data_IF_550257747811
#
_entry.id   IF_550257747811
#
_cell.length_a   1.000
_cell.length_b   1.000
_cell.length_c   1.000
_cell.angle_alpha   90.00
_cell.angle_beta   90.00
_cell.angle_gamma   90.00
#
_symmetry.space_group_name_H-M   'P 1'
#
loop_
_entity.id
_entity.type
_entity.pdbx_description
1 polymer ?
#
# COMPACT_ATOMS: atom_id res chain seq x y z
N UNK A 1 -40.36 -2.34 58.68
CA UNK A 1 -40.53 -1.60 57.23
C UNK A 1 -39.99 -0.42 56.43
N UNK A 2 -39.19 -1.07 55.53
CA UNK A 2 -40.11 -0.78 54.29
C UNK A 2 -41.06 0.69 54.73
N UNK A 3 -40.07 1.55 53.97
CA UNK A 3 -39.83 1.84 52.49
C UNK A 3 -38.73 3.27 52.45
N UNK A 4 -37.53 2.29 51.70
CA UNK A 4 -35.88 3.39 51.13
C UNK A 4 -36.09 2.49 50.20
N UNK A 5 -37.04 2.43 49.41
CA UNK A 5 -37.05 1.84 48.12
C UNK A 5 -37.56 3.07 46.99
N UNK A 6 -38.54 3.89 47.33
CA UNK A 6 -39.31 4.65 46.19
C UNK A 6 -38.73 6.01 46.25
N UNK A 7 -37.98 6.45 47.39
CA UNK A 7 -37.02 7.78 46.70
C UNK A 7 -36.12 8.10 46.02
N UNK A 8 -35.32 6.66 45.67
CA UNK A 8 -34.14 7.02 45.14
C UNK A 8 -34.07 7.03 43.49
N UNK A 9 -35.52 6.90 42.99
CA UNK A 9 -35.65 7.15 41.37
C UNK A 9 -36.59 7.95 40.93
N UNK A 10 -37.30 9.19 41.56
CA UNK A 10 -37.54 10.12 41.22
C UNK A 10 -36.38 11.36 41.19
N UNK A 11 -35.23 11.18 41.92
CA UNK A 11 -33.91 12.38 41.54
C UNK A 11 -33.52 11.72 40.09
N UNK A 12 -33.27 10.27 39.57
CA UNK A 12 -32.57 10.15 38.61
C UNK A 12 -33.51 10.74 37.23
N UNK A 13 -34.93 10.44 37.52
CA UNK A 13 -35.28 10.66 36.11
C UNK A 13 -35.53 12.80 36.33
N UNK A 14 -35.61 13.44 37.19
CA UNK A 14 -35.59 14.88 37.54
C UNK A 14 -34.17 15.26 37.17
N UNK A 15 -32.59 14.82 37.69
CA UNK A 15 -31.78 14.87 37.16
C UNK A 15 -31.58 15.03 35.52
N UNK A 16 -32.15 13.78 35.19
CA UNK A 16 -31.76 13.74 33.60
C UNK A 16 -32.88 14.58 32.76
N UNK A 17 -34.11 15.13 33.34
CA UNK A 17 -34.63 15.91 32.97
C UNK A 17 -34.69 16.97 32.54
N UNK A 18 -33.69 17.41 33.76
CA UNK A 18 -32.70 18.85 33.94
C UNK A 18 -31.25 18.95 33.06
N UNK A 19 -31.00 17.51 32.99
CA UNK A 19 -29.70 17.55 32.05
C UNK A 19 -29.99 17.53 30.56
N UNK A 20 -31.30 17.00 30.12
CA UNK A 20 -32.09 17.07 28.79
C UNK A 20 -32.59 18.54 28.69
N UNK A 21 -33.28 19.61 29.55
CA UNK A 21 -33.69 20.59 29.14
C UNK A 21 -32.47 21.61 29.47
N UNK A 22 -31.07 21.23 29.61
CA UNK A 22 -29.94 22.36 30.06
C UNK A 22 -29.20 21.58 28.54
N UNK A 23 -29.52 20.19 27.77
CA UNK A 23 -28.84 20.07 26.44
C UNK A 23 -30.06 20.72 25.47
N UNK A 24 -31.06 21.78 25.81
CA UNK A 24 -31.77 22.14 24.63
C UNK A 24 -31.40 23.53 24.50
N UNK A 25 -29.92 23.84 25.04
CA UNK A 25 -29.32 25.28 24.52
C UNK A 25 -28.23 24.23 23.17
N UNK A 26 -28.55 24.43 22.05
CA UNK A 26 -27.75 23.61 21.12
C UNK A 26 -26.51 23.59 21.19
N UNK A 27 -25.72 22.97 20.08
CA UNK A 27 -24.59 22.41 20.53
C UNK A 27 -22.73 23.73 20.85
N UNK A 28 -22.54 23.21 21.70
CA UNK A 28 -21.56 24.20 22.06
C UNK A 28 -20.36 24.06 20.71
N UNK A 29 -20.25 25.43 19.69
CA UNK A 29 -19.14 25.46 18.87
C UNK A 29 -18.09 24.92 18.86
N UNK A 30 -17.27 24.90 20.17
CA UNK A 30 -16.06 24.24 20.57
C UNK A 30 -15.60 23.16 20.60
N UNK A 31 -16.78 22.34 20.93
CA UNK A 31 -17.20 21.00 21.47
C UNK A 31 -16.85 20.14 19.88
N UNK A 32 -17.54 20.53 19.13
CA UNK A 32 -18.14 19.97 17.55
C UNK A 32 -16.76 20.62 16.74
N UNK A 33 -16.01 22.17 17.07
CA UNK A 33 -14.76 22.32 16.55
C UNK A 33 -13.35 21.01 17.02
N UNK A 34 -13.91 20.48 18.21
CA UNK A 34 -12.80 19.76 18.84
C UNK A 34 -12.75 18.19 17.92
N UNK A 35 -14.33 17.89 18.29
CA UNK A 35 -14.59 16.57 17.68
C UNK A 35 -14.38 16.33 15.83
N UNK A 36 -14.53 17.59 15.39
CA UNK A 36 -13.97 17.85 13.61
C UNK A 36 -13.07 17.22 13.02
N UNK A 37 -12.00 17.83 14.65
CA UNK A 37 -10.77 17.85 14.11
C UNK A 37 -9.74 16.50 15.02
N UNK A 38 -10.05 15.75 15.82
CA UNK A 38 -9.97 14.49 16.04
C UNK A 38 -10.59 13.47 14.78
N UNK A 39 -11.82 13.94 14.05
CA UNK A 39 -12.03 12.58 13.32
C UNK A 39 -11.10 13.13 12.06
N UNK A 40 -10.85 14.52 11.83
CA UNK A 40 -9.82 14.29 11.03
C UNK A 40 -8.34 14.06 10.52
N UNK A 41 -7.74 13.87 12.31
CA UNK A 41 -6.51 13.38 12.20
C UNK A 41 -6.58 11.99 12.33
N UNK A 42 -7.97 11.71 12.78
CA UNK A 42 -7.79 9.80 12.58
C UNK A 42 -8.40 9.25 11.08
N UNK A 43 -8.94 10.12 10.35
CA UNK A 43 -8.83 9.65 9.10
C UNK A 43 -7.55 10.02 8.30
N UNK A 44 -6.87 10.88 8.28
CA UNK A 44 -5.34 11.21 7.86
C UNK A 44 -4.38 9.99 8.43
N UNK A 45 -4.40 9.58 9.50
CA UNK A 45 -3.37 8.77 10.13
C UNK A 45 -4.49 7.15 9.18
N UNK A 46 -5.08 6.90 8.94
CA UNK A 46 -6.05 5.42 8.37
C UNK A 46 -5.51 5.59 6.93
N UNK A 47 -5.26 6.64 6.54
CA UNK A 47 -4.97 6.72 5.04
C UNK A 47 -3.10 6.52 4.73
N UNK A 48 -2.38 7.02 5.62
CA UNK A 48 -1.09 6.93 6.02
C UNK A 48 -0.77 5.74 6.22
N UNK A 49 -2.05 4.82 6.77
CA UNK A 49 -1.60 3.77 7.26
C UNK A 49 -1.86 2.50 6.28
N UNK A 50 -2.72 2.94 5.47
CA UNK A 50 -3.14 2.19 3.85
C UNK A 50 -1.88 2.43 2.87
N UNK A 51 -1.44 3.79 2.83
CA UNK A 51 -0.21 4.42 1.78
C UNK A 51 0.93 3.64 2.56
N UNK A 52 1.30 3.47 3.52
CA UNK A 52 2.15 2.24 3.94
C UNK A 52 2.13 0.51 3.82
N UNK A 53 0.95 0.25 3.85
CA UNK A 53 0.98 -0.98 3.25
C UNK A 53 1.10 -1.08 1.87
N UNK A 54 0.71 -0.06 1.17
CA UNK A 54 0.92 -0.09 -0.52
C UNK A 54 2.25 0.07 -0.78
N UNK A 55 3.28 0.65 -0.02
CA UNK A 55 4.11 0.69 -0.11
C UNK A 55 5.14 -0.10 0.53
N UNK A 56 4.87 -1.22 1.69
CA UNK A 56 5.51 -2.50 1.99
C UNK A 56 5.15 -3.49 0.93
N UNK A 57 3.71 -3.68 -0.15
CA UNK A 57 3.67 -4.67 -1.10
C UNK A 57 4.70 -4.04 -2.60
N UNK A 58 4.80 -2.98 -2.95
CA UNK A 58 5.81 -2.67 -3.72
C UNK A 58 7.26 -2.91 -3.29
N UNK A 59 7.18 -3.27 -1.88
CA UNK A 59 8.71 -4.04 -1.51
C UNK A 59 8.96 -5.39 -1.76
N UNK A 60 7.82 -6.18 -2.14
CA UNK A 60 7.37 -7.60 -2.17
C UNK A 60 7.42 -7.62 -3.60
N UNK A 61 6.96 -6.78 -4.71
CA UNK A 61 7.48 -6.54 -5.85
C UNK A 61 9.10 -6.73 -6.26
N UNK A 62 9.53 -5.57 -5.56
CA UNK A 62 10.94 -5.21 -5.93
C UNK A 62 12.01 -6.81 -4.94
N UNK A 63 11.89 -7.24 -4.37
CA UNK A 63 12.53 -8.17 -3.90
C UNK A 63 11.83 -9.84 -5.06
N UNK A 64 11.09 -10.13 -5.26
CA UNK A 64 10.42 -10.71 -6.90
C UNK A 64 11.63 -10.47 -7.65
N UNK A 65 11.46 -9.13 -7.87
CA UNK A 65 11.91 -8.59 -9.30
C UNK A 65 13.47 -9.32 -9.37
N UNK A 66 14.46 -8.94 -7.84
CA UNK A 66 15.70 -9.20 -7.55
C UNK A 66 15.54 -10.62 -8.10
N UNK A 67 15.39 -11.32 -7.17
CA UNK A 67 15.02 -13.64 -7.62
C UNK A 67 14.51 -13.83 -9.19
N UNK A 68 13.75 -12.53 -9.34
CA UNK A 68 13.81 -13.31 -10.74
C UNK A 68 15.21 -12.79 -11.98
N UNK A 69 15.87 -11.71 -11.65
CA UNK A 69 17.09 -11.47 -12.00
C UNK A 69 17.82 -12.77 -12.03
N UNK A 70 18.20 -13.19 -10.68
CA UNK A 70 19.09 -14.21 -10.10
C UNK A 70 18.95 -15.34 -10.71
N UNK A 71 17.39 -15.95 -11.09
CA UNK A 71 16.72 -17.02 -11.51
C UNK A 71 17.43 -16.93 -13.31
N UNK A 72 17.55 -15.21 -13.96
CA UNK A 72 17.65 -15.74 -14.98
C UNK A 72 19.45 -15.44 -15.15
N UNK A 73 19.77 -14.87 -14.24
CA UNK A 73 21.33 -15.36 -14.50
C UNK A 73 21.77 -16.65 -14.19
N UNK A 74 21.68 -17.47 -12.99
CA UNK A 74 21.14 -18.77 -13.21
C UNK A 74 21.11 -19.69 -14.32
N UNK A 75 20.22 -19.46 -14.97
CA UNK A 75 19.57 -20.33 -16.04
C UNK A 75 20.59 -19.93 -17.48
N UNK A 76 21.63 -19.55 -17.01
CA UNK A 76 22.88 -19.19 -18.08
C UNK A 76 23.76 -20.19 -17.90
N UNK A 77 24.19 -20.65 -16.64
CA UNK A 77 24.81 -21.99 -16.55
C UNK A 77 24.46 -23.26 -16.08
N UNK A 78 22.96 -23.42 -16.07
CA UNK A 78 22.68 -24.60 -15.96
C UNK A 78 22.08 -25.53 -16.74
N UNK A 79 22.83 -26.53 -16.89
CA UNK A 79 22.16 -27.53 -18.25
C UNK A 79 21.71 -28.46 -17.69
N UNK A 80 21.05 -29.13 -16.42
CA UNK A 80 20.66 -30.10 -16.07
C UNK A 80 18.93 -29.60 -16.95
N UNK A 81 18.48 -31.25 -17.13
CA UNK A 81 16.81 -30.92 -17.49
C UNK A 81 15.92 -30.65 -16.24
N UNK A 82 15.59 -30.71 -15.34
CA UNK A 82 14.99 -31.12 -14.01
C UNK A 82 15.54 -29.94 -13.10
N UNK A 83 16.72 -29.52 -12.96
CA UNK A 83 16.92 -28.05 -12.55
C UNK A 83 16.25 -26.93 -13.45
N UNK A 84 16.30 -27.00 -14.95
CA UNK A 84 16.28 -26.22 -15.68
C UNK A 84 14.83 -26.23 -15.61
N UNK A 85 13.64 -27.15 -15.40
CA UNK A 85 12.22 -27.35 -15.20
C UNK A 85 11.65 -26.56 -13.59
N UNK A 86 12.64 -26.97 -12.94
CA UNK A 86 12.71 -26.03 -11.76
C UNK A 86 12.61 -24.43 -11.53
N UNK A 87 13.70 -23.99 -12.15
CA UNK A 87 14.07 -22.84 -12.59
C UNK A 87 12.81 -22.26 -13.50
N UNK A 88 12.31 -22.81 -14.32
CA UNK A 88 11.09 -21.80 -15.27
C UNK A 88 10.02 -21.82 -14.20
N UNK A 89 10.07 -22.96 -13.60
CA UNK A 89 8.66 -22.46 -12.89
C UNK A 89 8.92 -21.61 -11.64
N UNK A 90 9.84 -21.31 -10.94
CA UNK A 90 10.39 -20.19 -9.98
C UNK A 90 10.09 -19.02 -10.70
N UNK A 91 10.78 -18.60 -12.12
CA UNK A 91 10.57 -17.61 -12.96
C UNK A 91 9.02 -17.11 -13.20
N UNK A 92 8.37 -18.46 -13.69
CA UNK A 92 6.72 -18.73 -14.05
C UNK A 92 5.87 -18.00 -12.43
N UNK A 93 6.28 -18.38 -11.58
CA UNK A 93 5.85 -17.94 -10.60
C UNK A 93 5.60 -16.14 -10.03
N UNK A 94 7.16 -16.14 -9.77
CA UNK A 94 7.67 -15.05 -9.77
C UNK A 94 6.77 -14.43 -10.65
N UNK A 95 6.62 -14.20 -12.17
CA UNK A 95 5.94 -13.40 -13.60
C UNK A 95 4.86 -13.20 -12.11
N UNK A 96 3.54 -14.50 -12.59
CA UNK A 96 2.36 -14.08 -12.12
C UNK A 96 2.42 -13.71 -11.21
N UNK A 97 3.32 -13.71 -9.61
CA UNK A 97 2.78 -13.05 -8.57
C UNK A 97 3.13 -11.89 -8.66
N UNK A 98 4.31 -10.77 -9.52
CA UNK A 98 4.53 -9.58 -9.54
C UNK A 98 3.15 -9.08 -10.50
N UNK A 99 2.42 -9.62 -11.40
CA UNK A 99 1.29 -9.33 -12.26
C UNK A 99 0.33 -8.90 -11.27
N UNK A 100 -0.30 -10.09 -10.46
CA UNK A 100 -1.02 -10.34 -9.31
C UNK A 100 -1.10 -8.76 -8.44
N UNK A 101 0.35 -9.04 -7.91
CA UNK A 101 0.27 -7.37 -6.62
C UNK A 101 0.14 -6.31 -7.58
N UNK A 102 1.25 -6.09 -8.58
CA UNK A 102 0.73 -5.10 -9.25
C UNK A 102 -0.84 -4.88 -9.63
N UNK A 103 -1.42 -5.40 -10.12
CA UNK A 103 -2.93 -5.12 -10.02
C UNK A 103 -3.56 -5.05 -8.93
N UNK A 104 -3.20 -5.36 -7.68
CA UNK A 104 -3.64 -5.61 -6.54
C UNK A 104 -3.16 -3.75 -5.87
N UNK A 105 -2.01 -3.44 -6.18
CA UNK A 105 -1.95 -2.11 -5.81
C UNK A 105 -2.25 -1.25 -6.81
N UNK A 106 -2.76 -1.32 -8.05
CA UNK A 106 -3.34 -0.34 -8.91
C UNK A 106 -4.30 0.00 -8.50
N UNK A 107 -5.51 -1.11 -8.03
CA UNK A 107 -6.78 -1.33 -7.63
C UNK A 107 -7.03 -0.37 -5.80
N UNK A 108 -6.02 -0.41 -5.28
CA UNK A 108 -5.60 0.44 -3.86
C UNK A 108 -5.63 1.69 -4.35
N UNK A 109 -4.57 2.06 -5.05
CA UNK A 109 -4.46 3.54 -5.65
C UNK A 109 -5.70 3.97 -6.07
N UNK A 110 -6.31 3.07 -7.08
CA UNK A 110 -7.59 3.94 -7.22
C UNK A 110 -8.97 3.88 -6.54
N UNK A 111 -8.57 3.35 -5.70
CA UNK A 111 -9.53 3.24 -3.94
C UNK A 111 -9.56 4.73 -3.57
N UNK A 112 -7.73 5.09 -3.23
CA UNK A 112 -7.25 6.09 -2.60
C UNK A 112 -8.04 7.55 -3.05
N UNK A 113 -7.83 7.43 -4.65
CA UNK A 113 -8.07 8.76 -5.65
C UNK A 113 -9.48 8.49 -5.24
N UNK A 114 -10.51 7.70 -5.05
CA UNK A 114 -11.91 7.36 -5.46
C UNK A 114 -12.39 8.64 -3.67
N UNK A 115 -11.48 7.74 -2.76
CA UNK A 115 -11.73 8.60 -1.49
C UNK A 115 -10.96 9.89 -1.06
N UNK A 116 -10.14 10.28 -1.98
CA UNK A 116 -9.60 11.89 -1.96
C UNK A 116 -10.19 12.43 -2.75
N UNK A 117 -11.07 12.13 -3.54
CA UNK A 117 -12.28 12.80 -4.83
C UNK A 117 -13.85 12.80 -3.68
N UNK A 118 -14.22 12.03 -2.87
CA UNK A 118 -15.14 11.78 -2.06
C UNK A 118 -15.15 12.99 -0.86
N UNK A 119 -13.56 13.19 -0.33
CA UNK A 119 -13.41 14.04 0.76
C UNK A 119 -13.46 15.15 0.56
N UNK A 120 -13.11 15.53 -0.97
CA UNK A 120 -12.97 16.89 -1.33
C UNK A 120 -14.15 18.26 -1.27
N UNK A 121 -14.87 17.28 -0.70
CA UNK A 121 -16.91 17.99 -0.25
C UNK A 121 -16.92 18.04 0.90
N UNK A 122 -16.03 17.72 2.10
CA UNK A 122 -16.21 18.21 3.32
C UNK A 122 -14.85 19.34 3.55
N UNK A 123 -15.74 20.30 4.78
CA UNK A 123 -14.87 21.41 4.67
C UNK A 123 -13.23 21.47 5.18
N UNK A 124 -13.07 20.24 5.72
CA UNK A 124 -11.58 19.87 6.58
C UNK A 124 -10.71 19.33 5.24
N UNK A 125 -11.39 19.13 4.20
CA UNK A 125 -10.42 18.14 3.25
C UNK A 125 -10.66 18.92 1.72
N UNK A 126 -10.85 20.14 1.85
CA UNK A 126 -11.60 21.27 0.50
C UNK A 126 -9.75 21.02 -0.19
N UNK A 127 -10.29 21.67 -1.16
CA UNK A 127 -8.71 21.86 -2.57
C UNK A 127 -7.68 22.90 -1.65
N UNK A 128 -6.39 22.58 -1.50
CA UNK A 128 -5.61 23.85 -0.98
C UNK A 128 -5.54 23.09 0.81
N UNK A 129 -6.14 22.37 1.30
CA UNK A 129 -6.04 22.34 2.34
C UNK A 129 -4.67 21.67 2.45
N UNK A 130 -3.85 21.85 3.80
CA UNK A 130 -2.54 20.85 3.91
C UNK A 130 -2.92 19.17 4.03
N UNK A 131 -3.86 18.59 4.59
CA UNK A 131 -4.25 17.10 4.18
C UNK A 131 -4.56 17.13 3.39
N UNK A 132 -5.73 17.83 2.26
CA UNK A 132 -5.83 17.53 1.02
C UNK A 132 -4.26 17.54 0.17
N UNK A 133 -3.64 18.24 0.10
CA UNK A 133 -2.29 18.34 -0.29
C UNK A 133 -1.16 17.08 -0.01
N UNK A 134 -1.43 16.74 1.17
CA UNK A 134 -0.33 15.61 1.88
C UNK A 134 -1.27 14.37 1.18
N UNK A 135 -2.33 14.15 1.33
CA UNK A 135 -3.17 12.54 0.01
C UNK A 135 -3.05 12.69 -1.14
N UNK A 136 -3.14 14.21 -2.16
CA UNK A 136 -2.70 13.81 -3.05
C UNK A 136 -0.99 13.59 -3.41
N UNK A 137 -0.07 14.18 -3.25
CA UNK A 137 0.95 13.76 -2.64
C UNK A 137 1.78 12.41 -2.55
N UNK A 138 0.93 12.20 -1.43
CA UNK A 138 1.44 10.19 -1.36
C UNK A 138 0.74 9.59 -2.20
N UNK A 139 -0.51 10.14 -2.68
CA UNK A 139 -1.13 8.97 -3.68
C UNK A 139 -0.26 9.32 -5.03
N UNK A 140 -0.16 10.14 -5.33
CA UNK A 140 0.52 10.38 -6.64
C UNK A 140 2.36 10.04 -6.23
N UNK A 141 2.89 9.98 -5.73
CA UNK A 141 4.88 9.46 -5.48
C UNK A 141 4.29 7.73 -5.57
N UNK A 142 3.98 7.28 -5.17
CA UNK A 142 3.08 5.48 -4.83
C UNK A 142 2.78 5.45 -6.46
N UNK A 143 1.82 6.13 -6.78
CA UNK A 143 1.85 5.90 -8.31
C UNK A 143 2.89 6.15 -9.29
N UNK A 144 3.79 6.82 -9.10
CA UNK A 144 5.10 7.02 -9.72
C UNK A 144 6.01 5.85 -9.58
N UNK A 145 5.42 5.56 -8.24
CA UNK A 145 6.57 4.62 -8.01
C UNK A 145 6.28 2.56 -8.81
N UNK A 146 4.82 2.72 -8.74
CA UNK A 146 4.01 1.77 -9.45
C UNK A 146 4.84 1.93 -10.86
N UNK A 147 4.55 2.56 -11.34
CA UNK A 147 5.27 2.30 -12.95
C UNK A 147 6.54 2.67 -12.76
N UNK A 148 7.48 3.23 -11.61
CA UNK A 148 8.81 2.74 -12.45
C UNK A 148 8.87 1.17 -12.06
N UNK A 149 8.92 0.72 -10.84
CA UNK A 149 8.57 -1.05 -10.86
C UNK A 149 8.02 -1.87 -12.27
N UNK A 150 7.30 -1.09 -12.56
CA UNK A 150 6.69 -2.22 -13.89
C UNK A 150 7.46 -1.70 -14.95
N UNK A 151 8.00 -0.80 -15.06
CA UNK A 151 9.04 -0.46 -16.02
C UNK A 151 10.62 -0.78 -15.77
N UNK A 152 10.85 -1.13 -14.29
CA UNK A 152 12.17 -2.19 -14.69
C UNK A 152 11.80 -3.38 -14.73
N UNK A 153 10.30 -3.98 -14.34
CA UNK A 153 10.26 -5.30 -14.90
C UNK A 153 9.98 -5.69 -16.09
N UNK A 154 9.30 -4.56 -16.85
CA UNK A 154 9.68 -4.57 -18.70
C UNK A 154 10.98 -4.61 -18.90
N UNK A 155 12.13 -4.05 -18.47
CA UNK A 155 13.54 -3.96 -18.67
C UNK A 155 13.76 -5.70 -18.18
N UNK A 156 13.61 -5.87 -17.30
CA UNK A 156 14.17 -7.28 -17.05
C UNK A 156 13.73 -8.17 -17.78
N UNK A 157 12.11 -8.06 -18.24
CA UNK A 157 11.63 -9.10 -19.11
C UNK A 157 12.05 -9.11 -20.18
N UNK A 158 12.59 -7.80 -21.28
CA UNK A 158 13.34 -7.80 -22.55
C UNK A 158 14.66 -8.36 -22.50
N UNK A 159 15.45 -8.26 -21.14
CA UNK A 159 16.53 -8.54 -20.98
C UNK A 159 16.36 -10.31 -21.16
N UNK A 160 15.40 -10.97 -20.24
CA UNK A 160 15.49 -12.29 -20.09
C UNK A 160 15.08 -12.61 -21.60
N UNK A 161 14.54 -12.34 -22.38
CA UNK A 161 13.75 -12.66 -24.06
C UNK A 161 15.12 -12.60 -24.85
N UNK A 162 15.65 -11.26 -24.83
CA UNK A 162 16.81 -11.52 -25.51
C UNK A 162 17.85 -12.87 -25.50
N UNK A 163 18.10 -12.41 -24.30
CA UNK A 163 19.26 -14.05 -23.82
C UNK A 163 18.47 -15.31 -24.23
N UNK A 164 17.56 -15.44 -23.98
CA UNK A 164 16.89 -16.68 -24.18
C UNK A 164 16.77 -16.31 -25.97
N UNK A 165 16.58 -15.45 -26.57
CA UNK A 165 16.73 -15.31 -28.17
C UNK A 165 17.87 -16.20 -28.59
N UNK A 166 19.36 -15.95 -27.66
CA UNK A 166 20.56 -15.88 -27.63
C UNK A 166 21.13 -17.46 -27.57
N UNK A 167 20.50 -17.90 -26.23
CA UNK A 167 20.62 -19.05 -26.36
C UNK A 167 20.11 -20.07 -27.01
N UNK A 168 19.03 -19.79 -27.44
CA UNK A 168 18.35 -20.65 -28.51
C UNK A 168 19.17 -20.53 -29.99
N UNK A 169 19.85 -19.64 -30.38
CA UNK A 169 20.84 -19.23 -31.47
C UNK A 169 22.11 -20.30 -31.08
N UNK A 170 22.31 -20.31 -30.23
CA UNK A 170 23.72 -20.65 -29.66
C UNK A 170 23.72 -22.21 -30.34
N UNK A 171 22.20 -22.73 -29.50
CA UNK A 171 22.32 -24.18 -29.48
C UNK A 171 21.87 -24.78 -30.52
N UNK A 172 21.17 -24.03 -31.95
CA UNK A 172 20.63 -23.74 -32.87
C UNK A 172 22.02 -23.97 -33.68
N UNK A 173 23.00 -23.29 -33.73
CA UNK A 173 24.18 -23.58 -34.26
C UNK A 173 24.98 -24.61 -33.91
N UNK A 174 25.35 -24.68 -33.16
CA UNK A 174 26.15 -26.15 -32.00
C UNK A 174 25.59 -27.46 -32.72
N UNK A 175 24.08 -27.72 -33.03
CA UNK A 175 24.22 -28.48 -33.91
C UNK A 175 23.69 -28.65 -35.62
N UNK A 176 23.90 -27.40 -35.31
CA UNK A 176 23.11 -27.65 -37.21
C UNK A 176 24.32 -27.25 -38.24
N UNK A 177 25.25 -26.44 -37.85
CA UNK A 177 26.39 -25.67 -38.03
C UNK A 177 25.85 -24.67 -39.10
N UNK A 178 24.86 -24.21 -38.47
CA UNK A 178 24.52 -23.43 -39.40
C UNK A 178 23.81 -21.57 -38.31
N UNK A 179 24.15 -20.16 -38.68
CA UNK A 179 23.04 -19.54 -38.09
C UNK A 179 21.89 -19.12 -38.34
N UNK A 180 20.99 -19.56 -37.49
CA UNK A 180 19.51 -19.33 -37.80
C UNK A 180 19.26 -17.46 -37.74
N UNK A 181 18.31 -17.76 -38.80
CA UNK A 181 17.52 -16.59 -38.88
C UNK A 181 16.47 -15.86 -37.58
N UNK A 182 16.16 -14.68 -37.92
CA UNK A 182 15.65 -14.38 -36.64
C UNK A 182 14.01 -15.00 -36.89
N UNK A 183 13.78 -15.32 -37.60
CA UNK A 183 12.12 -15.37 -38.39
C UNK A 183 12.12 -17.07 -37.62
N UNK A 184 13.49 -18.07 -37.68
CA UNK A 184 13.59 -19.43 -37.60
C UNK A 184 14.22 -19.58 -35.73
N UNK A 185 14.39 -18.70 -35.38
CA UNK A 185 14.30 -18.66 -33.90
C UNK A 185 12.51 -18.28 -32.83
N UNK A 186 12.18 -17.15 -33.57
CA UNK A 186 10.90 -16.81 -33.19
C UNK A 186 9.70 -18.23 -33.41
N UNK A 187 10.23 -18.91 -34.75
CA UNK A 187 9.28 -19.68 -34.57
C UNK A 187 9.89 -21.12 -34.19
N UNK A 188 10.75 -21.43 -33.93
CA UNK A 188 10.99 -22.52 -32.74
C UNK A 188 10.75 -21.75 -31.36
N UNK A 189 9.92 -20.48 -31.03
CA UNK A 189 9.89 -19.86 -29.73
C UNK A 189 8.07 -19.85 -29.35
N UNK A 190 7.67 -19.54 -30.95
CA UNK A 190 5.86 -19.07 -30.97
C UNK A 190 5.43 -20.31 -31.04
N UNK A 191 5.45 -21.20 -31.85
CA UNK A 191 4.58 -22.15 -31.96
C UNK A 191 5.15 -23.42 -31.11
N UNK A 192 6.87 -23.98 -31.48
CA UNK A 192 7.31 -25.37 -30.90
C UNK A 192 7.67 -26.05 -32.08
N UNK A 193 7.25 -25.87 -33.23
CA UNK A 193 7.11 -26.43 -34.76
C UNK A 193 8.59 -26.30 -35.24
N UNK A 194 8.82 -24.88 -35.20
CA UNK A 194 10.38 -24.75 -35.43
C UNK A 194 11.72 -25.90 -34.82
N UNK A 195 10.78 -26.30 -33.71
CA UNK A 195 11.58 -27.42 -33.00
C UNK A 195 11.45 -28.53 -33.46
N UNK A 196 10.26 -29.16 -34.12
CA UNK A 196 10.26 -30.40 -34.70
C UNK A 196 10.94 -30.58 -36.06
N UNK A 197 11.24 -29.53 -36.79
CA UNK A 197 12.32 -29.65 -38.28
C UNK A 197 13.54 -29.40 -37.66
N UNK A 198 13.64 -28.32 -36.65
CA UNK A 198 14.81 -28.45 -35.86
C UNK A 198 15.56 -29.53 -36.03
N UNK A 199 14.37 -30.61 -34.91
CA UNK A 199 14.93 -32.18 -34.44
C UNK A 199 14.92 -32.94 -35.26
N UNK A 200 14.78 -32.87 -36.62
CA UNK A 200 14.41 -33.88 -37.71
C UNK A 200 15.66 -33.80 -38.57
N UNK A 201 16.22 -32.47 -38.49
CA UNK A 201 17.36 -32.27 -39.98
C UNK A 201 19.13 -32.38 -38.75
N UNK A 202 18.61 -31.57 -37.36
CA UNK A 202 19.47 -31.97 -36.35
C UNK A 202 19.61 -34.23 -36.02
N UNK A 203 18.63 -34.54 -35.72
CA UNK A 203 18.79 -36.42 -36.02
C UNK A 203 19.51 -36.74 -36.84
N UNK A 204 19.29 -36.20 -38.47
CA UNK A 204 19.76 -36.73 -39.74
C UNK A 204 21.30 -36.54 -39.60
N UNK A 205 21.77 -35.34 -39.15
CA UNK A 205 23.35 -35.07 -39.22
C UNK A 205 24.09 -35.26 -38.19
N UNK A 206 23.81 -35.16 -37.21
CA UNK A 206 24.68 -35.30 -36.06
C UNK A 206 24.17 -36.65 -35.01
N UNK A 207 22.97 -37.30 -35.36
CA UNK A 207 22.74 -38.74 -34.41
C UNK A 207 21.96 -38.39 -33.03
N UNK A 208 21.07 -39.39 -33.17
CA UNK A 208 20.25 -39.28 -31.74
C UNK A 208 20.56 -38.90 -30.58
N UNK A 209 21.74 -38.80 -30.09
CA UNK A 209 22.12 -38.60 -28.79
C UNK A 209 22.10 -37.14 -28.61
N UNK A 210 23.19 -36.32 -28.77
CA UNK A 210 23.59 -35.20 -28.23
C UNK A 210 22.35 -34.78 -28.65
N UNK A 211 21.42 -34.76 -29.63
CA UNK A 211 20.60 -34.06 -30.05
C UNK A 211 19.48 -33.59 -29.35
N UNK A 212 19.05 -35.03 -28.68
CA UNK A 212 17.97 -35.00 -28.02
C UNK A 212 17.94 -34.05 -26.76
N UNK A 213 19.12 -34.09 -26.52
CA UNK A 213 19.17 -33.45 -25.33
C UNK A 213 19.15 -31.97 -25.26
N UNK A 214 19.96 -31.39 -26.66
CA UNK A 214 20.08 -29.85 -27.22
C UNK A 214 18.24 -29.67 -27.45
N UNK A 215 17.61 -30.51 -27.96
CA UNK A 215 16.06 -30.19 -28.31
C UNK A 215 15.55 -30.15 -27.05
N UNK A 216 15.53 -30.92 -26.21
CA UNK A 216 14.72 -31.19 -25.15
C UNK A 216 15.20 -29.67 -23.78
N UNK A 217 16.05 -29.34 -24.08
CA UNK A 217 16.49 -28.19 -23.58
C UNK A 217 16.18 -26.72 -24.10
N UNK A 218 16.12 -26.75 -25.56
CA UNK A 218 15.46 -26.08 -26.41
C UNK A 218 13.73 -25.70 -26.17
N UNK A 219 13.56 -27.13 -25.87
CA UNK A 219 11.59 -26.82 -25.27
C UNK A 219 11.30 -26.09 -23.97
N UNK A 220 11.82 -26.99 -23.26
CA UNK A 220 12.13 -26.49 -21.58
C UNK A 220 11.59 -24.90 -22.02
N UNK A 221 12.96 -24.68 -22.39
CA UNK A 221 13.47 -23.41 -22.41
C UNK A 221 12.00 -22.43 -23.42
N UNK A 222 11.64 -22.63 -24.58
CA UNK A 222 10.31 -22.52 -25.09
C UNK A 222 9.32 -22.04 -23.92
N UNK A 223 8.98 -22.74 -23.35
CA UNK A 223 7.75 -23.03 -22.85
C UNK A 223 7.98 -21.92 -21.78
N UNK A 224 9.09 -21.58 -21.26
CA UNK A 224 8.92 -20.06 -20.42
C UNK A 224 9.44 -18.75 -20.94
N UNK A 225 9.75 -18.75 -22.40
CA UNK A 225 9.65 -17.88 -22.83
C UNK A 225 8.18 -17.44 -23.40
N UNK A 226 7.56 -18.53 -23.50
CA UNK A 226 5.97 -17.91 -23.89
C UNK A 226 4.94 -17.60 -23.04
N UNK A 227 5.42 -18.34 -21.77
CA UNK A 227 5.15 -17.60 -20.29
C UNK A 227 5.26 -16.30 -20.29
N UNK A 228 7.09 -15.75 -20.33
CA UNK A 228 6.91 -14.80 -20.64
C UNK A 228 6.40 -13.59 -21.38
N UNK A 229 6.20 -13.80 -22.64
CA UNK A 229 5.41 -13.26 -23.71
C UNK A 229 3.70 -13.22 -23.14
N UNK A 230 3.30 -14.36 -22.77
CA UNK A 230 1.50 -13.74 -22.16
C UNK A 230 1.39 -12.91 -21.10
N UNK A 231 3.45 -12.95 -20.21
CA UNK A 231 2.99 -12.13 -18.95
C UNK A 231 3.50 -10.51 -19.55
N UNK A 232 3.46 -10.47 -20.89
CA UNK A 232 3.66 -8.88 -21.60
C UNK A 232 2.22 -8.84 -21.80
N UNK A 233 1.18 -9.12 -22.40
CA UNK A 233 0.26 -8.56 -22.66
C UNK A 233 -0.90 -8.00 -21.76
N UNK A 234 -0.55 -9.13 -20.22
CA UNK A 234 -1.62 -8.21 -18.95
C UNK A 234 -0.94 -7.71 -18.39
N UNK A 235 0.83 -7.59 -18.48
CA UNK A 235 1.23 -6.55 -17.95
C UNK A 235 1.28 -5.22 -18.83
N UNK A 236 1.11 -5.15 -19.82
CA UNK A 236 1.00 -4.16 -20.51
C UNK A 236 -0.14 -3.16 -19.90
N UNK A 237 -1.44 -4.00 -19.78
CA UNK A 237 -2.80 -3.43 -19.67
C UNK A 237 -2.75 -2.31 -18.63
N UNK A 238 -1.90 -3.05 -17.36
CA UNK A 238 -1.64 -2.49 -16.10
C UNK A 238 -0.75 -1.16 -16.19
N UNK A 239 0.54 -1.27 -17.38
CA UNK A 239 1.17 -0.03 -17.74
C UNK A 239 0.91 0.87 -18.45
N UNK A 240 -0.17 0.89 -19.60
CA UNK A 240 -1.15 1.86 -20.23
C UNK A 240 -2.17 2.33 -19.15
N UNK A 241 -2.50 2.21 -18.05
CA UNK A 241 -3.60 2.32 -16.92
C UNK A 241 -3.00 2.99 -16.14
N UNK A 242 -1.47 2.89 -15.62
CA UNK A 242 -0.66 3.70 -14.83
C UNK A 242 -0.42 4.84 -15.39
N UNK A 243 0.11 4.67 -17.17
CA UNK A 243 0.45 5.72 -17.76
C UNK A 243 -0.93 6.81 -18.15
N UNK A 244 -1.97 6.25 -18.04
CA UNK A 244 -2.82 7.11 -18.12
C UNK A 244 -3.20 8.33 -16.60
N UNK A 245 -3.11 6.98 -15.59
CA UNK A 245 -3.40 7.62 -14.27
C UNK A 245 -2.36 8.56 -13.63
N UNK A 246 -1.28 8.63 -14.85
CA UNK A 246 0.30 9.51 -13.91
C UNK A 246 -0.57 10.75 -14.71
N UNK A 247 -0.19 11.09 -16.31
CA UNK A 247 -0.79 12.02 -17.43
C UNK A 247 -1.57 12.50 -16.91
N UNK A 248 -3.15 11.62 -16.22
CA UNK A 248 -4.40 12.82 -15.17
C UNK A 248 -4.30 13.73 -14.67
N UNK A 249 -2.99 13.32 -13.94
CA UNK A 249 -2.65 14.71 -12.89
C UNK A 249 -1.05 15.80 -13.04
N UNK A 250 -0.81 15.58 -14.27
CA UNK A 250 0.00 16.51 -14.54
C UNK A 250 1.75 16.90 -13.92
N UNK A 251 2.41 17.46 -14.06
CA UNK A 251 3.77 17.36 -13.64
C UNK A 251 4.45 17.92 -12.14
N UNK A 252 3.69 18.37 -11.25
CA UNK A 252 3.91 18.30 -9.18
C UNK A 252 4.57 17.03 -9.42
N UNK A 253 5.08 16.46 -9.58
CA UNK A 253 5.57 15.08 -8.36
C UNK A 253 6.73 15.22 -7.56
N UNK A 254 6.36 15.16 -6.21
CA UNK A 254 6.95 15.14 -5.15
C UNK A 254 7.45 14.08 -4.50
N UNK A 255 9.07 14.28 -3.60
CA UNK A 255 9.47 13.12 -2.82
C UNK A 255 8.81 12.62 -1.47
N UNK A 256 8.33 10.99 -1.98
CA UNK A 256 7.40 10.73 -1.49
C UNK A 256 7.78 10.21 0.15
N UNK A 257 8.91 9.92 0.05
CA UNK A 257 9.41 8.94 1.21
C UNK A 257 9.34 9.97 2.44
N UNK A 258 9.50 11.84 1.86
CA UNK A 258 9.80 12.34 2.87
C UNK A 258 8.38 12.96 3.14
N UNK A 259 7.09 12.76 2.54
CA UNK A 259 5.96 13.21 2.90
C UNK A 259 5.88 12.53 3.60
N UNK A 260 5.40 10.80 3.27
CA UNK A 260 5.07 9.73 4.23
C UNK A 260 5.63 9.94 5.66
N UNK A 261 6.62 9.63 5.58
CA UNK A 261 7.18 9.92 6.60
C UNK A 261 7.16 10.90 7.76
N UNK A 262 7.07 12.00 6.99
CA UNK A 262 6.80 13.22 7.62
C UNK A 262 5.09 12.94 8.36
N UNK A 263 4.26 12.84 7.91
CA UNK A 263 2.85 12.32 7.74
C UNK A 263 2.67 11.00 8.76
N UNK A 264 3.45 10.45 8.64
CA UNK A 264 2.84 9.56 9.66
C UNK A 264 4.03 9.67 11.04
N UNK A 265 5.34 10.40 11.21
CA UNK A 265 5.15 10.89 12.51
C UNK A 265 4.74 11.88 13.08
N UNK A 266 3.67 12.69 12.12
CA UNK A 266 3.09 13.88 12.80
C UNK A 266 1.92 13.51 13.19
N UNK A 267 1.12 12.42 12.62
CA UNK A 267 0.13 11.23 13.23
C UNK A 267 0.18 10.80 14.34
N UNK A 268 1.49 9.52 14.61
CA UNK A 268 2.10 9.06 15.60
C UNK A 268 2.04 9.61 16.84
N UNK A 269 2.52 11.30 16.31
CA UNK A 269 3.27 12.16 17.52
C UNK A 269 1.88 12.80 18.53
N UNK A 270 1.17 13.22 17.45
CA UNK A 270 -0.16 13.99 17.26
C UNK A 270 -1.53 12.53 18.30
N UNK A 271 -0.66 12.11 18.27
CA UNK A 271 -1.80 11.05 18.73
C UNK A 271 -1.64 10.36 20.25
N UNK A 272 0.08 10.34 20.25
CA UNK A 272 0.57 10.47 21.43
C UNK A 272 0.51 11.91 22.20
N UNK A 273 0.38 13.06 21.76
CA UNK A 273 0.00 14.28 22.46
C UNK A 273 -1.35 14.31 23.10
N UNK A 274 -2.17 14.14 22.05
CA UNK A 274 -4.04 13.92 22.53
C UNK A 274 -4.47 12.92 23.44
N UNK A 275 -3.44 11.77 23.59
CA UNK A 275 -3.52 10.77 24.65
C UNK A 275 -3.33 11.53 26.02
N UNK A 276 -1.98 12.60 26.22
CA UNK A 276 -1.28 12.69 27.56
C UNK A 276 -2.21 13.51 27.14
N UNK A 277 -3.16 14.95 26.42
CA UNK A 277 -3.92 15.77 26.88
C UNK A 277 -5.42 15.66 27.57
N UNK A 278 -5.89 14.18 26.83
CA UNK A 278 -6.94 13.68 27.42
C UNK A 278 -6.78 13.42 28.75
N UNK A 279 -5.53 12.49 29.20
CA UNK A 279 -5.11 12.38 30.56
C UNK A 279 -4.72 13.77 31.75
N UNK A 280 -4.35 14.74 31.01
CA UNK A 280 -4.56 16.36 31.88
C UNK A 280 -5.61 16.80 32.07
N UNK A 281 -6.73 16.78 30.84
CA UNK A 281 -8.47 17.08 31.18
C UNK A 281 -8.49 16.08 32.44
N UNK A 282 -8.34 14.79 32.28
CA UNK A 282 -8.85 13.97 33.27
C UNK A 282 -8.69 14.21 35.00
N UNK A 283 -7.17 15.11 34.70
CA UNK A 283 -6.61 14.98 36.11
C UNK A 283 -6.99 16.82 36.40
N UNK A 284 -7.29 17.74 35.60
CA UNK A 284 -7.40 18.92 35.78
C UNK A 284 -8.88 18.84 36.40
N UNK A 285 -9.72 18.16 35.76
CA UNK A 285 -11.27 18.15 36.41
C UNK A 285 -11.73 17.69 37.87
N UNK A 286 -10.53 16.94 38.44
CA UNK A 286 -10.14 16.52 39.52
C UNK A 286 -9.59 17.58 40.85
N UNK A 287 -8.66 18.25 40.68
CA UNK A 287 -8.03 19.48 41.03
C UNK A 287 -9.10 20.65 40.81
N UNK A 288 -9.72 20.59 40.40
CA UNK A 288 -10.70 21.99 39.84
C UNK A 288 -11.64 21.54 40.92
N UNK A 289 -12.24 20.40 41.25
CA UNK A 289 -13.61 20.53 42.49
C UNK A 289 -12.36 20.49 43.68
N UNK A 290 -11.31 20.25 44.27
CA UNK A 290 -9.99 20.29 44.95
C UNK A 290 -10.59 21.63 45.75
N UNK A 291 -10.06 22.45 44.24
CA UNK A 291 -9.95 23.57 44.01
C UNK A 291 -11.38 24.68 44.58
N UNK A 292 -12.62 24.42 43.98
CA UNK A 292 -13.54 24.69 44.93
C UNK A 292 -14.01 24.28 46.25
N UNK A 293 -14.07 23.39 46.20
CA UNK A 293 -13.98 22.99 47.93
C UNK A 293 -13.11 23.63 48.90
N UNK A 294 -12.09 23.93 48.41
CA UNK A 294 -11.00 24.79 49.68
C UNK A 294 -11.51 26.18 49.47
N UNK A 295 -11.93 26.93 48.28
CA UNK A 295 -12.70 28.20 48.53
C UNK A 295 -14.13 28.55 49.34
N UNK A 296 -14.98 27.12 48.87
CA UNK A 296 -16.04 27.33 49.88
C UNK A 296 -15.60 27.32 51.15
N UNK A 297 -14.30 26.57 51.72
CA UNK A 297 -13.99 26.75 53.24
C UNK A 297 -13.61 27.84 53.89
N UNK A 298 -13.16 28.32 52.48
CA UNK A 298 -12.32 29.66 52.77
C UNK A 298 -13.00 30.95 53.21
N UNK A 299 -14.26 30.87 52.29
CA UNK A 299 -15.28 31.89 52.46
C UNK A 299 -16.14 31.92 53.80
N UNK A 300 -16.48 29.76 54.11
CA UNK A 300 -17.04 29.58 55.68
C UNK A 300 -16.21 30.51 56.63
N UNK A 301 -15.00 30.33 56.01
CA UNK A 301 -13.80 31.01 57.63
C UNK A 301 -13.75 32.37 58.43
N UNK A 302 -14.00 33.17 56.77
CA UNK A 302 -14.15 34.57 56.71
C UNK A 302 -15.57 34.98 56.77
N UNK A 303 -16.80 34.23 56.48
CA UNK A 303 -17.50 34.83 56.44
C UNK A 303 -18.23 34.31 58.09
N UNK A 304 -18.28 33.45 59.00
CA UNK A 304 -18.77 33.15 60.11
C UNK A 304 -18.46 33.91 61.10
N UNK A 305 -17.22 34.36 61.33
CA UNK A 305 -16.69 35.51 62.54
C UNK A 305 -16.85 36.64 62.17
N UNK A 306 -17.63 37.28 60.47
CA UNK A 306 -17.55 38.34 60.44
C UNK A 306 -19.44 38.66 61.24
N UNK A 307 -20.03 37.57 60.50
CA UNK A 307 -21.20 37.09 60.91
C UNK A 307 -21.47 37.16 62.30
N UNK A 308 -20.61 36.67 63.40
CA UNK A 308 -20.77 36.58 64.87
C UNK A 308 -20.41 37.66 65.35
N UNK A 309 -19.79 38.33 64.96
CA UNK A 309 -19.28 39.73 65.45
C UNK A 309 -20.45 40.51 65.16
N UNK A 310 -20.87 40.57 63.98
CA UNK A 310 -22.37 42.03 63.75
C UNK A 310 -23.55 41.04 64.42
N UNK A 311 -23.82 40.24 64.92
CA UNK A 311 -24.43 39.69 66.29
C UNK A 311 -24.66 39.45 67.70
N UNK A 312 -23.26 40.04 68.09
CA UNK A 312 -23.03 40.59 68.97
C UNK A 312 -22.72 41.66 69.70
N UNK A 313 -23.04 42.76 68.57
CA UNK A 313 -23.18 44.39 68.63
C UNK A 313 -24.32 44.80 68.70
#
# INVERSE_FOLDING_TARGET
>A
MNDLMTKSFMSYVDLKKEAMKDLEAGPDPVVEMANASNTMESNLGMFLEEAENVKKEMGSIREILDQLQEANEESKTLHKPEALKSLRNKINTGIVTVQKKARSIKSQLEEMDRANAANRRLSGYKEGTPIYRTRIAVTNGLRKKLKELMMDFQGLRQKMMTEYKDTVGRRYFTVTGEYPDEEVIDKIISDGSGGEEFLKRAIQEHGKGKVLETVVEIQDRHDAAKEIEKSLLELHQVFLDMAVMVEAQGEQMDDIEHHVLNASHYVKDGTKELKSAKGYQKSSRKWMCIGIILLLIIILVIVIPIATSFSHS
#
